data_IF_238176740634
#
_entry.id   IF_238176740634
#
_cell.length_a   1.000
_cell.length_b   1.000
_cell.length_c   1.000
_cell.angle_alpha   90.00
_cell.angle_beta   90.00
_cell.angle_gamma   90.00
#
_symmetry.space_group_name_H-M   'P 1'
#
loop_
_entity.id
_entity.type
_entity.pdbx_description
1 polymer ?
#
# COMPACT_ATOMS: atom_id res chain seq x y z
N UNK A 1 12.55 27.21 10.13
CA UNK A 1 11.85 26.53 8.55
C UNK A 1 13.11 24.99 8.77
N UNK A 2 12.45 24.13 9.14
CA UNK A 2 12.90 23.22 9.53
C UNK A 2 12.60 22.47 8.26
N UNK A 3 13.69 22.48 7.47
CA UNK A 3 13.17 21.64 5.53
C UNK A 3 13.89 20.32 6.00
N UNK A 4 12.84 18.93 7.00
CA UNK A 4 13.34 17.99 7.31
C UNK A 4 12.32 17.49 5.43
N UNK A 5 13.46 17.67 4.65
CA UNK A 5 13.19 16.96 3.32
C UNK A 5 13.22 15.44 3.59
N UNK A 6 12.26 14.84 3.61
CA UNK A 6 12.05 13.29 3.80
C UNK A 6 13.26 12.74 3.71
N UNK A 7 13.99 11.82 4.79
CA UNK A 7 14.98 10.82 4.41
C UNK A 7 14.52 9.47 3.83
N UNK A 8 14.94 9.43 2.27
CA UNK A 8 14.43 7.79 1.57
C UNK A 8 14.86 7.07 2.29
N UNK A 9 14.12 6.08 3.17
CA UNK A 9 14.97 4.62 3.72
C UNK A 9 14.73 3.98 2.76
N UNK A 10 15.46 2.85 2.61
CA UNK A 10 15.83 1.67 1.67
C UNK A 10 15.94 0.70 2.88
N UNK A 11 14.69 0.00 2.80
CA UNK A 11 14.75 -1.22 3.43
C UNK A 11 14.60 -2.50 2.60
N UNK A 12 15.61 -3.36 2.76
CA UNK A 12 16.18 -4.48 2.00
C UNK A 12 14.31 -5.59 2.78
N UNK A 13 13.52 -6.01 2.55
CA UNK A 13 12.27 -6.91 3.26
C UNK A 13 12.86 -8.22 2.85
N UNK A 14 13.95 -8.85 2.70
CA UNK A 14 14.35 -10.33 2.65
C UNK A 14 14.79 -10.42 0.94
N UNK A 15 14.45 -11.75 0.33
CA UNK A 15 14.82 -12.23 -0.91
C UNK A 15 14.19 -11.29 -2.10
N UNK A 16 13.09 -10.98 -1.26
CA UNK A 16 11.81 -10.27 -2.43
C UNK A 16 12.04 -8.86 -2.35
N UNK A 17 12.55 -8.44 -2.66
CA UNK A 17 12.82 -6.88 -3.08
C UNK A 17 10.90 -6.19 -3.07
N UNK A 18 10.11 -5.25 -2.42
CA UNK A 18 8.94 -4.53 -2.68
C UNK A 18 8.91 -3.63 -3.52
N UNK A 19 8.55 -4.32 -4.41
CA UNK A 19 8.06 -3.87 -5.76
C UNK A 19 6.78 -3.40 -6.03
N UNK A 20 6.03 -2.36 -5.98
CA UNK A 20 4.62 -2.29 -6.04
C UNK A 20 4.41 -2.16 -7.53
N UNK A 21 3.60 -2.56 -8.61
CA UNK A 21 3.53 -3.00 -9.95
C UNK A 21 2.73 -1.38 -10.50
N UNK A 22 2.93 -1.00 -11.38
CA UNK A 22 2.46 0.34 -12.11
C UNK A 22 1.31 0.62 -11.59
N UNK A 23 0.27 -0.58 -11.75
CA UNK A 23 -1.04 -0.52 -11.41
C UNK A 23 -1.67 -0.32 -10.16
N UNK A 24 -0.45 -0.54 -8.90
CA UNK A 24 -1.23 -0.67 -7.87
C UNK A 24 -0.21 1.29 -7.36
N UNK A 25 0.66 1.38 -7.82
CA UNK A 25 1.18 3.00 -7.93
C UNK A 25 0.02 4.04 -8.50
N UNK A 26 -0.83 3.26 -9.71
CA UNK A 26 -1.62 4.51 -10.47
C UNK A 26 -2.86 3.83 -8.90
N UNK A 27 -2.81 3.17 -8.65
CA UNK A 27 -4.18 3.15 -7.47
C UNK A 27 -4.22 3.80 -6.44
N UNK A 28 -2.85 4.04 -5.99
CA UNK A 28 -2.15 4.56 -4.33
C UNK A 28 -2.41 6.27 -4.94
N UNK A 29 -2.18 6.67 -6.29
CA UNK A 29 -2.10 7.79 -7.07
C UNK A 29 -3.56 8.48 -6.61
N UNK A 30 -4.59 7.55 -7.46
CA UNK A 30 -5.76 8.02 -6.97
C UNK A 30 -6.22 7.74 -5.45
N UNK A 31 -5.92 6.81 -4.91
CA UNK A 31 -6.67 7.04 -3.33
C UNK A 31 -6.20 8.58 -2.60
N UNK A 32 -4.96 8.81 -2.72
CA UNK A 32 -4.54 9.89 -2.58
C UNK A 32 -4.94 11.22 -3.31
N UNK A 33 -5.93 11.23 -4.24
CA UNK A 33 -6.40 12.65 -4.85
C UNK A 33 -7.82 12.69 -4.22
N UNK A 34 -8.36 11.38 -4.10
CA UNK A 34 -9.77 11.44 -3.91
C UNK A 34 -9.68 11.82 -1.81
N UNK A 35 -8.62 11.23 -1.81
CA UNK A 35 -8.54 11.60 -0.04
C UNK A 35 -7.96 13.25 -0.10
N UNK A 36 -7.15 13.51 -0.60
CA UNK A 36 -7.12 15.02 -0.86
C UNK A 36 -8.10 15.92 -1.18
N UNK A 37 -9.37 15.37 -1.76
CA UNK A 37 -10.48 16.47 -2.07
C UNK A 37 -11.10 16.35 -1.21
N UNK A 38 -10.82 15.37 -0.33
CA UNK A 38 -12.10 15.29 0.90
C UNK A 38 -11.84 15.95 2.01
N UNK A 39 -10.59 16.99 2.10
CA UNK A 39 -10.43 17.85 2.82
C UNK A 39 -9.31 17.38 3.71
N UNK A 40 -8.88 16.61 2.99
CA UNK A 40 -6.87 16.58 4.31
C UNK A 40 -5.72 17.55 3.16
N UNK A 41 -5.62 17.79 2.30
CA UNK A 41 -5.33 18.66 1.74
C UNK A 41 -4.31 18.56 1.27
N UNK A 42 -3.28 19.35 1.19
CA UNK A 42 -1.82 19.27 0.69
C UNK A 42 -0.65 19.11 1.95
N UNK A 43 -1.74 18.44 2.95
CA UNK A 43 -0.95 17.51 3.97
C UNK A 43 -0.66 16.25 3.61
N UNK A 44 -1.16 15.82 2.95
CA UNK A 44 -1.26 14.19 2.36
C UNK A 44 -0.15 13.80 1.73
N UNK A 45 0.38 12.93 2.19
CA UNK A 45 1.35 11.98 1.54
C UNK A 45 1.02 11.06 1.15
N UNK A 46 1.21 9.94 -0.04
CA UNK A 46 0.90 8.58 -0.21
C UNK A 46 1.39 7.95 0.44
N UNK A 47 2.50 8.24 1.39
CA UNK A 47 3.27 7.03 2.48
C UNK A 47 1.81 6.98 3.42
N UNK A 48 0.85 8.30 3.86
CA UNK A 48 -0.11 8.21 4.67
C UNK A 48 -1.28 7.26 4.51
N UNK A 49 -1.28 7.08 2.89
CA UNK A 49 -2.64 6.62 2.39
C UNK A 49 -2.04 5.16 2.38
N UNK A 50 -0.62 4.75 2.30
CA UNK A 50 -0.20 3.32 2.58
C UNK A 50 -0.55 2.67 4.16
N UNK A 51 -0.10 3.78 5.09
CA UNK A 51 -0.32 3.47 6.43
C UNK A 51 -1.52 3.21 6.92
N UNK A 52 -2.57 4.18 6.33
CA UNK A 52 -3.98 3.79 6.62
C UNK A 52 -4.17 2.26 6.06
N UNK A 53 -4.07 2.10 4.75
CA UNK A 53 -3.95 0.35 4.27
C UNK A 53 -3.44 -0.52 4.98
N UNK A 54 -2.26 -0.67 5.26
CA UNK A 54 -1.83 -1.66 6.29
C UNK A 54 -2.66 -1.42 7.28
N UNK A 55 -2.90 -0.64 8.32
CA UNK A 55 -3.45 -0.31 9.25
C UNK A 55 -4.98 -1.55 9.30
N UNK A 56 -5.34 -0.90 8.19
CA UNK A 56 -6.61 -1.60 8.22
C UNK A 56 -6.90 -3.20 7.52
N UNK A 57 -5.95 -3.15 6.58
CA UNK A 57 -5.06 -4.92 6.98
C UNK A 57 -4.68 -5.35 7.86
N UNK A 58 -3.74 -5.22 8.91
CA UNK A 58 -3.46 -5.67 10.27
C UNK A 58 -5.03 -5.73 11.08
N UNK A 59 -5.97 -4.28 11.14
CA UNK A 59 -6.90 -4.73 11.97
C UNK A 59 -7.71 -6.15 11.44
N UNK A 60 -8.39 -5.96 10.24
CA UNK A 60 -9.25 -7.30 9.13
C UNK A 60 -8.87 -8.49 9.39
N UNK A 61 -7.09 -8.61 9.65
CA UNK A 61 -6.52 -10.02 9.57
C UNK A 61 -6.68 -10.24 11.11
N UNK A 62 -6.62 -9.20 12.73
CA UNK A 62 -6.84 -9.76 13.81
C UNK A 62 -8.63 -9.83 14.33
N UNK A 63 -9.20 -9.67 13.21
CA UNK A 63 -10.94 -9.70 13.22
C UNK A 63 -11.22 -11.07 12.68
N UNK A 64 -13.00 -11.34 12.82
CA UNK A 64 -13.58 -12.54 12.29
C UNK A 64 -13.40 -12.30 10.68
N UNK A 65 -12.79 -10.76 10.27
CA UNK A 65 -12.52 -10.63 8.36
C UNK A 65 -11.06 -11.81 7.93
N UNK A 66 -10.71 -12.08 9.06
CA UNK A 66 -9.32 -12.86 8.74
C UNK A 66 -9.63 -13.75 7.69
N UNK A 67 -10.17 -14.76 7.41
CA UNK A 67 -10.83 -15.47 6.19
C UNK A 67 -10.61 -14.40 4.83
N UNK A 68 -11.42 -13.69 5.04
CA UNK A 68 -11.61 -12.82 3.86
C UNK A 68 -10.54 -12.50 2.82
N UNK A 69 -9.46 -11.77 4.52
CA UNK A 69 -8.01 -11.08 4.00
C UNK A 69 -7.20 -12.32 3.78
N UNK A 70 -7.54 -13.76 3.79
CA UNK A 70 -6.20 -14.76 3.54
C UNK A 70 -6.84 -14.77 2.32
N UNK A 71 -8.47 -15.32 2.09
CA UNK A 71 -8.50 -15.58 0.56
C UNK A 71 -8.01 -14.53 -0.86
N UNK A 72 -8.15 -13.61 -0.46
CA UNK A 72 -7.73 -12.46 -1.14
C UNK A 72 -6.31 -12.32 -1.24
N UNK A 73 -5.41 -12.33 -0.35
CA UNK A 73 -4.00 -12.65 -0.61
C UNK A 73 -3.62 -13.65 -1.52
N UNK A 74 -4.33 -14.90 -0.80
CA UNK A 74 -4.19 -16.16 -1.75
C UNK A 74 -4.25 -15.66 -3.55
N UNK A 75 -5.31 -15.26 -3.71
CA UNK A 75 -5.38 -14.82 -5.02
C UNK A 75 -4.34 -13.82 -6.00
N UNK A 76 -4.07 -12.61 -5.04
CA UNK A 76 -2.65 -12.41 -5.33
C UNK A 76 -1.61 -12.87 -5.63
N UNK A 77 -1.45 -13.89 -4.86
CA UNK A 77 -0.29 -15.03 -4.93
C UNK A 77 -0.36 -15.59 -6.71
N UNK A 78 -1.38 -15.82 -6.77
CA UNK A 78 -1.55 -16.93 -7.87
C UNK A 78 -1.68 -15.80 -9.19
N UNK A 79 -1.95 -14.68 -9.11
CA UNK A 79 -1.89 -13.86 -10.53
C UNK A 79 -0.19 -13.37 -10.43
N UNK A 80 0.78 -13.27 -9.44
CA UNK A 80 2.09 -13.10 -9.83
C UNK A 80 2.65 -14.31 -10.49
N UNK A 81 2.60 -15.32 -10.69
CA UNK A 81 2.88 -16.84 -10.66
C UNK A 81 2.59 -16.61 -12.71
N UNK A 82 2.33 -15.85 -12.84
CA UNK A 82 2.02 -16.26 -14.53
C UNK A 82 3.26 -16.03 -15.15
N UNK A 83 3.97 -17.28 -15.84
CA UNK A 83 5.20 -16.63 -16.63
C UNK A 83 5.09 -15.77 -17.43
N UNK A 84 6.02 -14.95 -17.73
CA UNK A 84 5.88 -14.12 -18.89
C UNK A 84 6.80 -15.11 -20.15
N UNK A 85 5.96 -15.32 -21.21
CA UNK A 85 6.15 -16.17 -22.55
C UNK A 85 7.28 -14.54 -23.05
#
# INVERSE_FOLDING_TARGET
>A
MDSRIGERLYFNLGPRPPCLWPEDVELLHRLWLELSGKGLGAGLHHRDVVRVALRRLDADLHSPRSGDVLQEASGQVAETHEPVN
#
